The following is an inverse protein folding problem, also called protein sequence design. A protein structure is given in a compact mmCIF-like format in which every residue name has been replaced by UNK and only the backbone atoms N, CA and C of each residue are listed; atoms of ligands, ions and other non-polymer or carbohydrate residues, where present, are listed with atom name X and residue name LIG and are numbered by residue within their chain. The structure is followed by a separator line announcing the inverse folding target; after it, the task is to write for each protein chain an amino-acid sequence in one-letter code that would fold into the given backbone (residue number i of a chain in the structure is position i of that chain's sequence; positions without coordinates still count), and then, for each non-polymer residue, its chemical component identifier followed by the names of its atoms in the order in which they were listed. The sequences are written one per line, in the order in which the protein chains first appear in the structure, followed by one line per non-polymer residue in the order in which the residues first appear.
data_IF_513373467392
#
_entry.id   IF_513373467392
#
_cell.length_a   1.000
_cell.length_b   1.000
_cell.length_c   1.000
_cell.angle_alpha   90.00
_cell.angle_beta   90.00
_cell.angle_gamma   90.00
#
_symmetry.space_group_name_H-M   'P 1'
#
loop_
_entity.id
_entity.type
_entity.pdbx_description
1 polymer ?
#
# COMPACT_ATOMS: atom_id res chain seq x y z
N UNK A 1 -15.03 -13.57 6.97
CA UNK A 1 -15.22 -14.21 7.94
C UNK A 1 -14.10 -15.61 8.30
N UNK A 2 -13.69 -16.24 7.31
CA UNK A 2 -12.80 -17.40 7.65
C UNK A 2 -11.39 -17.28 7.40
N UNK A 3 -11.11 -16.10 7.46
CA UNK A 3 -9.54 -15.80 7.33
C UNK A 3 -8.54 -16.19 8.94
N UNK A 4 -7.87 -17.00 8.77
CA UNK A 4 -7.06 -17.30 9.72
C UNK A 4 -6.37 -16.19 10.07
N UNK A 5 -5.91 -15.66 11.42
CA UNK A 5 -4.64 -14.92 11.92
C UNK A 5 -3.88 -15.76 11.78
N UNK A 6 -2.94 -15.53 11.60
CA UNK A 6 -1.32 -16.05 11.43
C UNK A 6 -0.72 -15.30 12.57
N UNK A 7 -0.57 -14.42 13.16
CA UNK A 7 0.40 -13.96 14.17
C UNK A 7 -0.60 -12.32 14.60
N UNK A 8 0.07 -11.60 15.92
CA UNK A 8 -0.46 -10.56 16.17
C UNK A 8 1.05 -10.23 16.84
N UNK A 9 1.18 -9.31 16.60
CA UNK A 9 2.55 -8.06 16.66
C UNK A 9 1.94 -6.61 17.80
N UNK A 10 2.42 -6.27 18.77
CA UNK A 10 2.21 -5.14 19.75
C UNK A 10 1.21 -5.55 20.18
N UNK A 11 0.98 -4.26 21.45
CA UNK A 11 -0.11 -4.37 22.32
C UNK A 11 -1.10 -3.33 22.32
N UNK A 12 -2.52 -3.16 21.29
CA UNK A 12 -3.32 -1.84 21.43
C UNK A 12 -2.95 -1.21 22.51
N UNK A 13 -2.65 0.35 22.70
CA UNK A 13 -2.56 1.28 23.82
C UNK A 13 -3.73 1.37 24.66
N UNK A 14 -3.87 1.15 26.21
CA UNK A 14 -4.65 1.34 27.08
C UNK A 14 -5.20 2.45 27.66
N UNK A 15 -6.08 3.48 26.95
CA UNK A 15 -6.15 5.22 26.98
C UNK A 15 -7.21 5.48 27.82
N UNK A 16 -6.44 6.31 28.43
CA UNK A 16 -7.14 6.96 30.04
C UNK A 16 -8.37 7.56 29.70
N UNK A 17 -8.65 7.99 28.16
CA UNK A 17 -9.62 8.42 27.92
C UNK A 17 -10.49 8.09 26.80
N UNK A 18 -11.44 7.97 26.19
CA UNK A 18 -12.15 7.84 24.77
C UNK A 18 -11.32 8.07 23.80
N UNK A 19 -10.81 7.30 23.24
CA UNK A 19 -9.73 7.73 21.51
C UNK A 19 -10.72 7.85 20.56
N UNK A 20 -10.50 9.43 20.22
CA UNK A 20 -10.94 10.10 18.88
C UNK A 20 -10.62 9.15 17.70
N UNK A 21 -11.51 9.21 16.76
CA UNK A 21 -11.17 8.78 15.41
C UNK A 21 -10.73 9.66 14.65
N UNK A 22 -9.82 9.80 13.87
CA UNK A 22 -8.80 10.30 12.66
C UNK A 22 -9.08 11.83 12.24
N UNK A 23 -11.13 11.15 11.97
CA UNK A 23 -11.52 12.77 11.36
C UNK A 23 -11.83 13.33 12.36
N UNK A 24 -11.88 13.38 13.55
CA UNK A 24 -12.01 14.49 15.09
C UNK A 24 -10.98 14.67 15.09
N UNK A 25 -9.77 14.51 15.24
CA UNK A 25 -8.49 14.90 15.29
C UNK A 25 -7.87 15.48 14.48
N UNK A 26 -8.33 15.13 12.78
CA UNK A 26 -7.35 16.15 11.86
C UNK A 26 -8.21 17.35 11.25
N UNK A 27 -9.60 17.22 11.95
CA UNK A 27 -10.48 18.58 11.78
C UNK A 27 -9.92 19.31 12.79
N UNK A 28 -9.67 18.95 13.73
CA UNK A 28 -8.85 19.49 15.22
C UNK A 28 -8.13 20.00 15.06
N UNK A 29 -7.00 19.66 14.83
CA UNK A 29 -5.85 20.24 14.58
C UNK A 29 -5.49 21.02 13.08
N UNK A 30 -6.52 20.89 12.40
CA UNK A 30 -6.68 22.19 11.05
C UNK A 30 -6.19 21.22 10.30
N UNK A 31 -5.66 19.81 10.26
CA UNK A 31 -5.01 19.76 9.28
C UNK A 31 -5.73 18.69 8.23
N UNK A 32 -6.72 17.99 8.52
CA UNK A 32 -7.79 17.24 7.72
C UNK A 32 -8.67 18.40 7.16
N UNK A 33 -8.99 18.80 5.83
CA UNK A 33 -9.94 19.33 5.42
C UNK A 33 -11.42 18.68 4.27
N UNK A 34 -11.74 18.46 4.62
CA UNK A 34 -12.29 16.99 4.15
C UNK A 34 -13.62 18.30 3.43
N UNK A 35 -14.64 19.40 3.60
CA UNK A 35 -15.48 20.03 2.80
C UNK A 35 -15.06 20.52 1.62
N UNK A 36 -13.03 21.44 2.17
CA UNK A 36 -13.17 22.16 0.73
C UNK A 36 -12.38 20.76 -0.44
N UNK A 37 -12.16 19.84 0.55
CA UNK A 37 -12.19 18.39 -0.95
C UNK A 37 -12.91 18.23 -1.58
N UNK A 38 -14.24 17.91 -0.81
CA UNK A 38 -15.42 18.02 -1.68
C UNK A 38 -15.76 19.04 -2.46
N UNK A 39 -15.38 20.42 -2.69
CA UNK A 39 -15.51 21.49 -3.22
C UNK A 39 -14.78 21.51 -4.82
N UNK A 40 -13.39 20.65 -4.40
CA UNK A 40 -12.44 20.72 -5.67
C UNK A 40 -12.56 19.07 -5.97
N UNK A 41 -13.31 17.89 -5.37
CA UNK A 41 -13.17 16.86 -6.65
C UNK A 41 -14.32 15.89 -5.93
N UNK A 42 -15.70 16.49 -5.47
CA UNK A 42 -16.55 15.73 -5.07
C UNK A 42 -15.91 14.61 -3.98
N UNK A 43 -17.43 13.75 -3.46
CA UNK A 43 -17.03 12.86 -2.15
C UNK A 43 -15.51 11.76 -2.47
N UNK A 44 -15.10 11.20 -1.42
CA UNK A 44 -13.99 10.11 -1.66
C UNK A 44 -12.51 10.93 -1.43
N UNK A 45 -12.80 12.32 -1.81
CA UNK A 45 -11.52 12.74 -1.65
C UNK A 45 -10.83 13.78 -1.08
N UNK A 46 -9.90 13.85 -0.36
CA UNK A 46 -9.27 14.85 1.62
C UNK A 46 -8.19 15.80 0.54
N UNK A 47 -8.08 16.66 1.83
CA UNK A 47 -6.96 17.97 1.82
C UNK A 47 -6.16 17.54 2.96
N UNK A 48 -5.39 17.12 2.63
CA UNK A 48 -3.97 17.20 3.33
C UNK A 48 -3.50 18.99 3.82
N UNK A 49 -3.36 19.17 4.85
CA UNK A 49 -2.69 21.09 5.30
C UNK A 49 -1.75 20.99 6.23
N UNK A 50 -0.54 21.64 6.12
CA UNK A 50 0.16 21.99 7.45
C UNK A 50 0.68 20.52 7.89
N UNK A 51 0.77 20.33 8.36
CA UNK A 51 1.57 18.99 9.98
C UNK A 51 0.93 18.31 9.22
N UNK A 52 -0.37 17.74 8.75
CA UNK A 52 -0.81 16.51 8.10
C UNK A 52 -0.05 16.34 6.78
N UNK A 53 0.09 17.43 5.80
CA UNK A 53 0.69 16.92 4.91
C UNK A 53 2.03 16.38 4.95
N UNK A 54 2.89 17.76 5.82
CA UNK A 54 4.09 17.46 6.23
C UNK A 54 3.78 15.73 6.69
N UNK A 55 3.50 15.49 7.37
CA UNK A 55 3.29 13.91 7.49
C UNK A 55 3.10 12.69 6.93
N UNK A 56 2.30 13.11 6.02
CA UNK A 56 2.11 12.18 4.75
C UNK A 56 3.23 11.76 4.03
N UNK A 57 4.04 13.50 4.00
CA UNK A 57 5.39 13.05 2.94
C UNK A 57 6.30 12.38 3.80
N UNK A 58 6.87 12.59 5.24
CA UNK A 58 7.47 12.23 6.20
C UNK A 58 7.35 9.89 5.83
N UNK A 59 6.48 10.25 5.72
CA UNK A 59 5.62 8.48 5.31
C UNK A 59 6.15 7.88 4.45
N UNK A 60 6.17 8.58 3.51
CA UNK A 60 6.37 8.61 1.62
C UNK A 60 8.02 8.49 1.83
N UNK A 61 8.70 8.94 2.61
CA UNK A 61 10.05 9.04 2.66
C UNK A 61 10.84 8.56 3.36
N UNK A 62 10.13 8.03 4.62
CA UNK A 62 10.77 6.84 5.49
C UNK A 62 10.46 5.79 4.63
N UNK A 63 9.33 5.28 4.19
CA UNK A 63 8.91 4.20 3.69
C UNK A 63 10.09 3.83 1.92
N UNK A 64 10.00 4.78 2.05
CA UNK A 64 11.06 4.39 0.54
C UNK A 64 12.56 4.17 1.14
N UNK A 65 13.28 5.27 1.98
CA UNK A 65 14.31 5.23 2.45
C UNK A 65 14.87 3.39 3.11
N UNK A 66 13.41 3.21 3.76
CA UNK A 66 13.33 2.44 4.57
C UNK A 66 14.07 0.79 3.72
N UNK A 67 12.60 0.48 2.35
CA UNK A 67 13.30 -0.65 1.58
C UNK A 67 14.56 -0.45 0.49
N UNK A 68 14.63 0.77 0.06
CA UNK A 68 15.92 1.18 -0.54
C UNK A 68 17.07 1.05 -0.04
N UNK A 69 17.23 1.10 1.08
CA UNK A 69 18.34 1.68 1.62
C UNK A 69 19.03 0.39 2.64
N UNK A 70 18.02 -0.14 3.01
CA UNK A 70 18.03 -1.19 4.62
C UNK A 70 17.76 -2.70 3.61
N UNK A 71 16.73 -2.94 2.99
CA UNK A 71 15.89 -3.71 2.09
C UNK A 71 16.43 -4.28 0.66
N UNK A 72 16.94 -3.96 -0.06
CA UNK A 72 17.87 -3.86 -1.50
C UNK A 72 16.71 -3.68 -2.41
N UNK A 73 15.80 -2.78 -2.29
CA UNK A 73 14.77 -2.75 -3.40
C UNK A 73 15.29 -1.89 -4.11
N UNK A 74 15.29 -1.52 -5.53
CA UNK A 74 15.81 -0.56 -6.57
C UNK A 74 14.78 0.36 -6.80
N UNK A 75 14.81 2.18 -6.22
CA UNK A 75 14.00 2.99 -6.06
C UNK A 75 13.15 3.24 -7.36
N UNK A 76 11.95 3.27 -8.20
CA UNK A 76 11.60 3.58 -9.05
C UNK A 76 10.72 4.94 -9.15
N UNK A 77 10.26 5.80 -10.02
CA UNK A 77 9.42 6.34 -10.13
C UNK A 77 8.41 6.01 -11.56
N UNK A 78 7.45 5.10 -11.68
CA UNK A 78 6.86 5.00 -12.72
C UNK A 78 5.62 6.13 -13.29
N UNK A 79 5.27 5.58 -14.57
CA UNK A 79 4.04 7.14 -15.09
C UNK A 79 3.12 6.24 -14.00
N UNK A 80 1.89 7.65 -13.94
CA UNK A 80 0.85 7.15 -13.44
C UNK A 80 -0.24 6.81 -14.33
N UNK A 81 -0.28 7.23 -15.58
CA UNK A 81 -1.04 6.33 -17.07
C UNK A 81 -0.55 5.66 -17.32
N UNK A 82 -1.23 4.67 -17.62
CA UNK A 82 -0.67 3.47 -18.75
C UNK A 82 -1.66 2.90 -19.54
N UNK A 83 -1.22 2.21 -20.62
CA UNK A 83 -1.85 1.65 -21.51
C UNK A 83 -2.67 -0.11 -21.18
N UNK A 84 -3.88 0.10 -21.91
CA UNK A 84 -4.20 -1.07 -21.80
C UNK A 84 -3.45 -2.35 -21.43
N UNK A 85 -2.69 -2.46 -22.30
CA UNK A 85 -1.84 -3.71 -22.42
C UNK A 85 -0.95 -4.06 -21.15
N UNK A 86 -0.38 -2.99 -20.57
CA UNK A 86 -0.08 -2.65 -18.99
C UNK A 86 -0.57 -3.52 -17.97
N UNK A 87 -2.35 -2.95 -17.59
CA UNK A 87 -3.58 -3.16 -17.02
C UNK A 87 -3.64 -4.69 -17.42
N UNK A 88 -3.73 -5.03 -18.58
CA UNK A 88 -4.07 -6.45 -18.76
C UNK A 88 -3.19 -7.86 -18.50
N UNK A 89 -1.60 -6.81 -18.42
CA UNK A 89 -0.44 -8.11 -17.89
C UNK A 89 -0.79 -8.29 -16.37
N UNK A 90 -0.99 -7.26 -15.88
CA UNK A 90 -1.38 -7.49 -14.44
C UNK A 90 -2.71 -7.75 -13.82
N UNK A 91 -3.57 -8.11 -14.74
CA UNK A 91 -4.89 -8.83 -14.43
C UNK A 91 -6.37 -7.63 -14.38
N UNK A 92 -5.73 -6.48 -14.09
CA UNK A 92 -6.89 -5.88 -14.20
C UNK A 92 -7.86 -5.37 -15.04
N UNK A 93 -7.75 -5.88 -16.55
CA UNK A 93 -8.30 -5.72 -17.87
C UNK A 93 -8.51 -7.62 -17.76
N UNK A 94 -9.51 -7.63 -18.76
CA UNK A 94 -10.95 -7.11 -18.94
C UNK A 94 -12.00 -6.66 -17.37
N UNK A 95 -11.50 -7.43 -16.59
CA UNK A 95 -12.87 -8.20 -15.96
C UNK A 95 -12.80 -6.70 -14.49
N UNK A 96 -12.02 -5.87 -14.01
CA UNK A 96 -12.07 -5.07 -13.35
C UNK A 96 -12.16 -3.43 -14.05
N UNK A 97 -12.61 -3.44 -15.52
CA UNK A 97 -12.31 -1.87 -15.67
C UNK A 97 -13.33 -1.32 -15.59
N UNK A 98 -14.86 -1.63 -14.56
CA UNK A 98 -15.62 -0.48 -14.00
C UNK A 98 -15.19 0.07 -13.00
N UNK A 99 -14.14 -0.36 -12.72
CA UNK A 99 -13.14 0.12 -11.18
C UNK A 99 -12.13 1.31 -11.51
N UNK A 100 -11.66 1.13 -12.75
CA UNK A 100 -10.69 2.05 -13.26
C UNK A 100 -11.08 3.07 -13.63
N UNK A 101 -10.27 4.63 -13.40
CA UNK A 101 -10.64 5.78 -14.48
C UNK A 101 -9.76 5.68 -15.79
N UNK A 102 -10.57 5.48 -16.52
CA UNK A 102 -10.27 5.92 -17.74
C UNK A 102 -10.14 7.23 -18.33
N UNK A 103 -8.82 7.53 -19.38
CA UNK A 103 -8.52 8.56 -20.06
C UNK A 103 -10.17 8.95 -21.74
N UNK A 104 -10.71 10.09 -21.43
CA UNK A 104 -11.31 9.87 -22.78
C UNK A 104 -10.68 10.23 -23.39
N UNK A 105 -10.87 9.17 -24.79
CA UNK A 105 -10.30 9.53 -25.84
C UNK A 105 -8.87 9.22 -26.10
N UNK A 106 -8.54 8.48 -25.39
CA UNK A 106 -6.95 7.76 -24.93
C UNK A 106 -6.90 6.48 -24.85
N UNK A 107 -5.89 5.87 -25.09
CA UNK A 107 -5.81 3.89 -24.75
C UNK A 107 -5.03 3.94 -23.29
N UNK A 108 -5.36 4.89 -22.21
CA UNK A 108 -4.61 5.17 -21.08
C UNK A 108 -5.56 4.89 -19.50
N UNK A 109 -5.30 4.49 -18.71
CA UNK A 109 -6.12 4.23 -17.71
C UNK A 109 -4.91 5.16 -16.13
N UNK A 110 -5.85 5.97 -15.35
CA UNK A 110 -5.14 5.85 -14.21
C UNK A 110 -4.46 4.51 -13.42
N UNK A 111 -3.33 4.49 -12.71
CA UNK A 111 -3.00 3.35 -12.06
C UNK A 111 -3.68 2.91 -11.05
N UNK A 112 -4.31 2.14 -10.50
CA UNK A 112 -4.95 1.78 -9.46
C UNK A 112 -3.62 1.51 -7.96
N UNK A 113 -2.50 0.87 -8.66
CA UNK A 113 -1.56 0.85 -7.80
C UNK A 113 -0.08 1.04 -8.49
N UNK A 114 0.56 1.34 -7.99
CA UNK A 114 2.12 1.13 -8.77
C UNK A 114 2.93 -0.45 -9.19
N UNK A 115 2.15 -1.15 -8.75
CA UNK A 115 2.04 -2.50 -9.41
C UNK A 115 2.20 -2.83 -10.76
N UNK A 116 1.19 -2.13 -11.60
CA UNK A 116 0.95 -2.33 -12.90
C UNK A 116 2.04 -1.52 -13.53
N UNK A 117 2.68 -0.72 -13.27
CA UNK A 117 3.68 0.24 -13.92
C UNK A 117 5.04 -0.86 -13.38
N UNK A 118 4.95 -1.33 -12.39
CA UNK A 118 6.22 -1.59 -12.01
C UNK A 118 6.57 -3.56 -12.60
N UNK A 119 5.25 -3.56 -12.47
CA UNK A 119 5.45 -5.37 -12.95
C UNK A 119 5.53 -5.20 -14.69
N UNK A 120 5.10 -4.36 -15.12
CA UNK A 120 5.42 -4.41 -16.68
C UNK A 120 6.66 -3.35 -16.85
N UNK A 121 7.46 -3.24 -16.00
CA UNK A 121 9.18 -2.73 -16.44
C UNK A 121 9.52 -4.06 -17.55
N UNK A 122 9.38 -5.30 -16.80
CA UNK A 122 9.91 -6.52 -17.42
C UNK A 122 8.85 -6.96 -18.59
N UNK A 123 7.85 -6.64 -18.97
CA UNK A 123 6.98 -6.89 -19.74
C UNK A 123 7.65 -7.20 -21.35
N UNK A 124 7.81 -8.30 -22.22
CA UNK A 124 8.26 -8.74 -23.47
C UNK A 124 9.76 -9.10 -22.97
N UNK A 125 10.24 -8.96 -21.63
CA UNK A 125 11.88 -9.33 -21.79
C UNK A 125 11.91 -10.69 -21.27
N UNK A 126 13.26 -10.86 -20.91
CA UNK A 126 13.78 -12.04 -20.18
C UNK A 126 15.53 -11.84 -19.21
N UNK A 127 14.58 -11.82 -18.55
CA UNK A 127 15.73 -11.43 -17.39
C UNK A 127 16.41 -12.81 -17.23
N UNK A 128 18.35 -12.65 -17.13
CA UNK A 128 18.86 -13.67 -16.54
C UNK A 128 18.46 -14.21 -15.09
N UNK A 129 18.59 -15.55 -15.07
CA UNK A 129 17.97 -15.93 -13.50
C UNK A 129 19.19 -15.68 -12.46
N UNK A 130 20.07 -14.91 -12.62
CA UNK A 130 21.53 -15.00 -11.62
C UNK A 130 21.09 -13.41 -10.96
N UNK A 131 19.99 -12.57 -11.65
CA UNK A 131 20.09 -11.52 -11.41
C UNK A 131 18.50 -11.43 -10.32
N UNK A 132 18.03 -12.45 -10.40
CA UNK A 132 16.62 -12.77 -9.35
C UNK A 132 17.02 -13.22 -7.93
N UNK A 133 16.56 -12.49 -6.84
CA UNK A 133 14.90 -11.52 -7.69
C UNK A 133 15.82 -9.93 -7.71
N UNK A 134 14.73 -9.61 -8.48
CA UNK A 134 14.64 -8.37 -8.50
C UNK A 134 13.52 -7.95 -8.00
N UNK A 135 13.96 -6.63 -7.10
CA UNK A 135 13.02 -5.96 -6.19
C UNK A 135 12.85 -4.68 -6.71
N UNK A 136 11.86 -3.87 -6.68
CA UNK A 136 11.53 -2.59 -6.97
C UNK A 136 10.76 -1.84 -5.81
N UNK A 137 10.62 -0.57 -5.26
CA UNK A 137 10.15 -0.28 -4.40
C UNK A 137 9.66 1.54 -5.54
N UNK A 138 8.04 1.88 -5.08
CA UNK A 138 8.04 2.79 -5.87
C UNK A 138 7.00 3.41 -5.10
N UNK A 139 6.90 4.69 -4.85
CA UNK A 139 5.27 5.64 -4.42
C UNK A 139 4.65 6.45 -5.85
N UNK A 140 3.59 5.72 -5.47
CA UNK A 140 2.60 6.47 -6.14
C UNK A 140 1.54 6.86 -5.78
N UNK A 141 0.81 8.46 -6.49
CA UNK A 141 -0.62 8.51 -6.20
C UNK A 141 -1.63 7.25 -6.97
N UNK A 142 -3.11 6.75 -5.85
CA UNK A 142 -3.40 5.29 -6.77
C UNK A 142 -4.43 5.25 -6.74
N UNK A 143 -5.39 5.50 -8.00
CA UNK A 143 -6.88 5.93 -8.43
C UNK A 143 -7.86 4.37 -8.73
N UNK A 144 -8.66 4.76 -7.84
CA UNK A 144 -9.48 3.90 -7.70
C UNK A 144 -11.03 4.39 -7.32
N UNK A 145 -11.99 3.68 -8.73
CA UNK A 145 -13.69 3.85 -8.93
C UNK A 145 -14.30 3.56 -7.81
N UNK A 146 -13.63 2.69 -6.65
CA UNK A 146 -14.62 2.12 -5.29
C UNK A 146 -15.58 1.72 -6.08
N UNK A 147 -16.20 1.19 -6.98
CA UNK A 147 -17.52 0.64 -7.31
C UNK A 147 -17.80 -0.21 -6.48
N UNK A 148 -19.41 0.02 -6.43
CA UNK A 148 -20.05 -1.18 -5.22
C UNK A 148 -19.65 -0.52 -3.49
N UNK A 149 -18.89 0.29 -3.46
CA UNK A 149 -18.98 0.46 -2.18
C UNK A 149 -19.91 1.28 -1.57
N UNK A 150 -20.91 1.45 -1.70
CA UNK A 150 -22.01 1.99 -1.40
C UNK A 150 -22.23 1.99 0.15
N UNK A 151 -22.45 2.99 0.83
CA UNK A 151 -22.88 3.30 2.44
C UNK A 151 -21.60 2.75 3.24
N UNK A 152 -20.08 2.01 2.48
CA UNK A 152 -18.75 1.64 3.30
C UNK A 152 -18.00 3.01 3.62
N UNK A 153 -17.34 3.07 4.21
CA UNK A 153 -16.33 4.08 4.96
C UNK A 153 -16.73 5.16 4.26
N UNK A 154 -17.55 5.46 4.73
CA UNK A 154 -18.18 7.04 3.30
C UNK A 154 -17.55 8.26 4.38
N UNK A 155 -16.41 8.28 5.12
CA UNK A 155 -16.47 9.45 5.99
C UNK A 155 -14.88 9.08 6.80
N UNK A 156 -13.91 9.90 6.39
CA UNK A 156 -12.48 9.71 6.60
C UNK A 156 -11.56 9.64 5.61
N UNK A 157 -10.16 8.87 5.79
CA UNK A 157 -9.53 8.63 5.09
C UNK A 157 -8.75 7.66 4.48
N UNK A 158 -9.89 6.71 4.97
CA UNK A 158 -9.53 4.96 4.93
C UNK A 158 -9.89 4.53 3.22
N UNK A 159 -11.05 4.68 2.83
CA UNK A 159 -11.41 4.60 1.80
C UNK A 159 -11.57 6.54 0.74
N UNK A 160 -10.82 6.26 -0.49
CA UNK A 160 -10.48 7.08 -1.30
C UNK A 160 -10.47 6.87 -2.88
N UNK A 161 -11.02 7.88 -3.60
CA UNK A 161 -10.44 7.72 -4.49
C UNK A 161 -9.47 8.00 -5.11
N UNK A 162 -8.65 8.51 -4.74
CA UNK A 162 -6.96 8.91 -4.88
C UNK A 162 -6.38 8.76 -3.54
N UNK A 163 -5.10 8.02 -3.10
CA UNK A 163 -4.62 7.64 -1.81
C UNK A 163 -3.36 7.38 -2.58
N UNK A 164 -2.29 7.68 -1.68
CA UNK A 164 -0.98 7.46 -1.56
C UNK A 164 -0.26 6.30 -0.91
N UNK A 165 0.50 5.45 -1.99
CA UNK A 165 1.10 4.33 -1.28
C UNK A 165 2.64 3.92 -1.87
N UNK A 166 3.36 3.28 -1.06
CA UNK A 166 4.88 2.80 -1.10
C UNK A 166 4.36 1.41 -1.65
N UNK A 167 4.84 0.47 -3.01
CA UNK A 167 4.46 -0.43 -3.48
C UNK A 167 6.24 -1.06 -3.18
N UNK A 168 5.86 -2.16 -3.13
CA UNK A 168 7.28 -3.23 -3.45
C UNK A 168 6.74 -4.46 -4.25
N UNK A 169 7.67 -4.29 -4.95
CA UNK A 169 7.39 -5.77 -6.40
C UNK A 169 8.41 -6.31 -6.80
N UNK A 170 8.36 -7.50 -6.30
CA UNK A 170 9.41 -8.76 -6.95
C UNK A 170 8.97 -9.45 -7.82
N UNK A 171 10.42 -10.09 -8.41
CA UNK A 171 10.49 -10.77 -9.83
C UNK A 171 11.70 -12.17 -9.21
N UNK A 172 10.27 -13.75 -9.64
CA UNK A 172 11.47 -14.24 -8.65
C UNK A 172 11.54 -16.05 -9.34
N UNK A 173 12.29 -16.20 -9.14
CA UNK A 173 12.81 -18.00 -9.60
C UNK A 173 11.43 -18.38 -8.91
N UNK A 174 10.69 -19.16 -9.59
CA UNK A 174 9.54 -20.72 -9.27
C UNK A 174 9.88 -20.68 -7.81
N UNK A 175 11.07 -21.50 -7.66
CA UNK A 175 11.56 -22.04 -6.54
C UNK A 175 11.23 -21.48 -5.31
N UNK A 176 11.86 -20.02 -5.84
CA UNK A 176 11.65 -19.16 -4.08
C UNK A 176 10.31 -18.27 -3.67
N UNK A 177 9.32 -18.13 -4.75
CA UNK A 177 8.69 -17.35 -4.48
C UNK A 177 8.05 -17.38 -3.49
N UNK A 178 7.68 -18.59 -3.17
CA UNK A 178 6.57 -18.24 -1.61
C UNK A 178 7.88 -18.23 -0.32
N UNK A 179 8.92 -18.50 -0.63
CA UNK A 179 9.86 -18.01 0.71
C UNK A 179 9.80 -15.96 0.64
N UNK A 180 10.02 -15.90 -0.76
CA UNK A 180 9.80 -14.31 -1.11
C UNK A 180 8.46 -13.95 -0.59
N UNK A 181 7.54 -14.35 -0.87
CA UNK A 181 6.56 -14.10 0.12
C UNK A 181 6.31 -13.79 1.35
N UNK A 182 6.94 -14.38 2.36
CA UNK A 182 7.26 -14.73 3.71
C UNK A 182 8.47 -13.22 3.95
N UNK A 183 9.20 -13.30 3.01
CA UNK A 183 10.05 -12.12 3.37
C UNK A 183 9.39 -10.71 2.42
N UNK A 184 9.12 -10.61 1.66
CA UNK A 184 7.61 -8.90 1.45
C UNK A 184 6.86 -8.74 2.34
N UNK A 185 5.87 -9.78 3.16
CA UNK A 185 5.34 -9.58 4.32
C UNK A 185 6.02 -8.90 5.24
N UNK A 186 7.28 -9.61 5.86
CA UNK A 186 8.38 -9.12 6.65
C UNK A 186 8.59 -7.62 6.97
N UNK A 187 9.26 -7.12 4.75
CA UNK A 187 9.35 -6.00 4.60
C UNK A 187 8.31 -5.27 4.69
N UNK A 188 7.09 -5.11 4.72
CA UNK A 188 5.97 -4.52 4.72
C UNK A 188 5.88 -4.01 6.15
N UNK A 189 5.77 -5.29 7.12
CA UNK A 189 6.13 -5.63 8.81
C UNK A 189 6.84 -4.70 9.50
N UNK A 190 7.95 -4.45 8.82
CA UNK A 190 9.26 -3.79 9.07
C UNK A 190 8.00 -2.27 9.75
N UNK A 191 7.79 -1.74 8.58
CA UNK A 191 7.31 -0.65 8.62
C UNK A 191 6.38 0.22 10.00
N UNK A 192 5.39 -1.44 10.25
CA UNK A 192 4.86 -0.95 11.14
C UNK A 192 5.31 -1.09 12.63
N UNK A 193 6.49 -2.13 12.63
CA UNK A 193 7.83 -2.57 14.12
C UNK A 193 8.14 -1.42 13.77
N UNK A 194 8.66 -0.42 13.17
CA UNK A 194 9.40 1.16 13.37
C UNK A 194 8.38 2.21 13.86
N UNK A 195 7.75 1.99 13.26
CA UNK A 195 6.38 2.89 14.08
C UNK A 195 5.73 2.86 14.84
N UNK A 196 6.28 1.71 15.38
CA UNK A 196 5.79 0.69 17.10
C UNK A 196 4.11 1.07 17.01
N UNK A 197 2.94 0.70 15.56
CA UNK A 197 1.99 0.60 15.70
C UNK A 197 1.49 -1.07 15.77
N UNK A 198 0.24 -1.19 16.78
CA UNK A 198 0.07 -3.06 16.95
C UNK A 198 -0.71 -3.11 15.59
N UNK A 199 -0.35 -4.49 15.40
CA UNK A 199 -1.13 -4.75 14.39
C UNK A 199 -1.41 -6.72 13.96
N UNK A 200 -1.70 -7.24 13.20
CA UNK A 200 -1.71 -8.88 13.06
C UNK A 200 -2.00 -8.99 11.44
N UNK A 201 -1.13 -10.50 11.28
CA UNK A 201 -1.37 -10.66 9.88
C UNK A 201 -2.35 -11.69 9.47
N UNK A 202 -2.97 -11.87 8.72
CA UNK A 202 -4.21 -12.66 7.96
C UNK A 202 -3.92 -13.17 6.68
N UNK A 203 -3.86 -14.88 6.66
CA UNK A 203 -3.75 -15.08 5.29
C UNK A 203 -5.35 -15.50 4.94
N UNK A 204 -5.34 -14.64 3.68
CA UNK A 204 -6.77 -14.74 2.88
C UNK A 204 -7.24 -15.87 2.35
N UNK A 205 -8.47 -16.15 3.07
CA UNK A 205 -9.10 -17.58 2.64
C UNK A 205 -9.39 -17.84 0.85
N UNK A 206 -9.78 -18.50 0.23
CA UNK A 206 -9.89 -19.09 -1.14
C UNK A 206 -11.16 -17.63 -1.74
N UNK A 207 -12.48 -17.84 -0.84
CA UNK A 207 -13.68 -16.82 -1.11
C UNK A 207 -13.02 -15.30 -1.33
N UNK A 208 -11.62 -14.78 -0.57
CA UNK A 208 -11.55 -13.23 -0.32
C UNK A 208 -10.17 -13.38 -0.79
N UNK A 209 -9.50 -14.03 -1.50
CA UNK A 209 -8.45 -13.86 -2.79
C UNK A 209 -8.50 -13.24 -3.57
N UNK A 210 -7.74 -11.73 -3.95
CA UNK A 210 -7.63 -11.30 -5.28
C UNK A 210 -7.28 -11.76 -6.40
N UNK A 211 -8.21 -11.72 -7.88
CA UNK A 211 -8.02 -11.56 -8.81
C UNK A 211 -6.87 -13.07 -9.08
N UNK A 212 -5.93 -12.55 -8.78
CA UNK A 212 -4.43 -12.57 -9.56
C UNK A 212 -3.38 -13.59 -8.86
N UNK A 213 -3.83 -13.23 -7.18
CA UNK A 213 -3.68 -13.66 -6.09
C UNK A 213 -3.49 -15.52 -6.48
N UNK A 214 -2.26 -16.01 -6.04
CA UNK A 214 -2.02 -17.46 -5.74
C UNK A 214 -2.24 -17.91 -4.22
N UNK A 215 -1.66 -17.15 -3.22
CA UNK A 215 -1.55 -17.12 -2.30
C UNK A 215 -1.18 -15.29 -1.26
N UNK A 216 -1.86 -14.55 -0.36
CA UNK A 216 -2.19 -13.63 0.11
C UNK A 216 -2.23 -13.77 1.80
N UNK A 217 -1.03 -12.82 2.39
CA UNK A 217 -1.31 -12.20 3.70
C UNK A 217 -1.74 -10.53 3.89
N UNK A 218 -2.76 -10.81 4.81
CA UNK A 218 -3.09 -9.24 4.93
C UNK A 218 -2.48 -8.86 6.01
N UNK A 219 -2.14 -7.44 6.46
CA UNK A 219 -1.32 -7.07 7.35
C UNK A 219 -2.46 -5.89 7.65
N UNK A 220 -3.36 -5.87 8.74
CA UNK A 220 -4.32 -5.18 9.33
C UNK A 220 -3.78 -4.02 10.79
N UNK A 221 -3.65 -2.82 11.02
CA UNK A 221 -3.54 -2.47 11.96
C UNK A 221 -4.38 -1.60 12.77
N UNK A 222 -3.84 -2.03 13.94
CA UNK A 222 -4.89 -1.58 15.35
C UNK A 222 -5.02 0.01 15.05
N UNK A 223 -6.72 -0.04 14.59
CA UNK A 223 -7.32 1.62 14.94
C UNK A 223 -8.14 2.09 16.01
N UNK A 224 -7.57 2.97 17.27
CA UNK A 224 -8.42 2.30 18.57
C UNK A 224 -9.50 3.79 18.48
N UNK A 225 -9.59 4.71 17.54
CA UNK A 225 -11.04 5.07 17.44
C UNK A 225 -12.26 4.31 16.93
N UNK A 226 -11.99 3.11 16.46
CA UNK A 226 -12.57 2.67 15.64
C UNK A 226 -12.76 1.28 16.39
N UNK A 227 -11.94 0.55 16.92
CA UNK A 227 -12.14 -0.45 18.33
C UNK A 227 -11.85 -1.66 17.08
N UNK A 228 -10.84 -1.66 16.43
CA UNK A 228 -10.82 -2.77 15.37
C UNK A 228 -8.90 -2.86 14.83
N UNK A 229 -9.05 -3.80 13.80
CA UNK A 229 -8.42 -4.13 13.17
C UNK A 229 -8.60 -3.62 11.40
N UNK A 230 -7.72 -3.17 10.76
CA UNK A 230 -7.80 -2.39 9.46
C UNK A 230 -7.08 -3.06 8.71
N UNK A 231 -7.01 -3.62 7.50
CA UNK A 231 -6.24 -3.64 6.49
C UNK A 231 -5.24 -2.54 6.22
N UNK A 232 -4.13 -2.61 5.89
CA UNK A 232 -2.74 -1.74 5.77
C UNK A 232 -2.17 -2.02 4.82
N UNK A 233 -1.66 -2.77 4.56
CA UNK A 233 -1.10 -4.21 3.62
C UNK A 233 -1.42 -5.32 3.08
N UNK A 234 -1.50 -5.91 1.97
CA UNK A 234 -1.85 -6.82 1.37
C UNK A 234 -0.92 -6.69 0.55
N UNK A 235 -0.26 -8.73 0.42
CA UNK A 235 1.15 -9.27 0.19
C UNK A 235 0.69 -9.85 -0.54
N UNK A 236 0.71 -10.48 -1.80
CA UNK A 236 0.24 -11.43 -2.68
C UNK A 236 1.46 -12.10 -3.75
N UNK A 237 1.76 -13.74 -3.71
CA UNK A 237 2.05 -14.26 -4.76
C UNK A 237 1.44 -14.87 -5.74
N UNK A 238 1.47 -14.43 -7.41
CA UNK A 238 0.88 -14.41 -8.42
C UNK A 238 1.31 -15.87 -9.08
N UNK A 239 2.29 -16.61 -8.60
CA UNK A 239 3.09 -17.29 -9.02
C UNK A 239 3.12 -17.14 -10.91
N UNK A 240 3.15 -17.68 -11.88
CA UNK A 240 3.44 -17.24 -13.14
C UNK A 240 2.25 -16.34 -13.91
N UNK A 241 1.12 -16.05 -13.01
CA UNK A 241 -0.26 -15.73 -13.96
C UNK A 241 0.23 -14.40 -14.50
N UNK A 242 0.64 -13.20 -13.32
CA UNK A 242 0.81 -12.04 -14.57
C UNK A 242 2.25 -12.41 -15.65
N UNK A 243 3.12 -12.70 -15.02
CA UNK A 243 4.55 -13.46 -16.04
C UNK A 243 3.57 -13.91 -17.24
N UNK A 244 2.79 -14.66 -17.15
CA UNK A 244 2.01 -15.75 -18.54
C UNK A 244 1.57 -14.34 -19.13
N UNK A 245 1.10 -13.23 -18.61
CA UNK A 245 0.48 -12.00 -19.68
C UNK A 245 0.87 -10.74 -20.50
N UNK A 246 2.17 -11.07 -19.39
CA UNK A 246 2.76 -9.96 -19.49
C UNK A 246 4.47 -10.63 -19.95
N UNK A 247 4.34 -11.59 -20.41
CA UNK A 247 5.00 -12.37 -21.36
C UNK A 247 6.59 -12.14 -20.55
N UNK A 248 6.85 -12.06 -19.15
CA UNK A 248 7.74 -12.07 -18.88
C UNK A 248 8.58 -13.44 -18.09
N UNK A 249 9.79 -13.41 -18.76
CA UNK A 249 10.68 -14.74 -18.37
C UNK A 249 11.96 -14.57 -17.87
N UNK A 250 12.31 -15.81 -17.45
CA UNK A 250 14.00 -15.65 -17.35
C UNK A 250 14.62 -16.99 -17.50
N UNK A 251 15.54 -16.71 -17.44
CA UNK A 251 16.38 -18.02 -18.38
C UNK A 251 17.92 -18.34 -17.66
N UNK A 252 18.53 -18.78 -17.15
CA UNK A 252 19.88 -20.06 -16.77
C UNK A 252 20.66 -20.29 -17.95
N UNK A 253 21.69 -19.68 -18.12
CA UNK A 253 22.48 -20.05 -19.23
C UNK A 253 22.34 -21.39 -20.15
N UNK A 254 21.94 -21.22 -21.03
CA UNK A 254 22.47 -23.15 -21.81
C UNK A 254 20.91 -23.58 -21.47
N UNK A 255 20.18 -23.05 -20.59
CA UNK A 255 18.65 -23.38 -20.96
C UNK A 255 17.76 -22.73 -21.59
N UNK A 256 16.31 -23.75 -21.30
CA UNK A 256 14.80 -22.81 -22.20
C UNK A 256 14.45 -21.64 -21.22
N UNK A 257 13.95 -20.42 -21.82
CA UNK A 257 13.43 -19.64 -21.01
C UNK A 257 12.18 -20.42 -20.02
N UNK A 258 11.76 -19.98 -19.09
CA UNK A 258 10.70 -20.48 -18.31
C UNK A 258 10.00 -19.13 -17.82
N UNK A 259 8.77 -18.76 -17.32
CA UNK A 259 8.31 -17.43 -17.00
C UNK A 259 9.15 -17.07 -15.66
N UNK A 260 9.06 -16.23 -15.25
CA UNK A 260 9.28 -15.57 -13.22
C UNK A 260 7.96 -15.90 -12.84
N UNK A 261 8.25 -15.90 -11.28
CA UNK A 261 6.89 -15.71 -10.46
C UNK A 261 7.30 -14.25 -10.33
N UNK A 262 5.94 -13.65 -9.89
CA UNK A 262 6.01 -11.98 -9.63
C UNK A 262 5.07 -12.07 -8.25
N UNK A 263 5.43 -10.91 -7.51
CA UNK A 263 5.19 -10.70 -5.98
C UNK A 263 4.75 -8.86 -5.85
N UNK A 264 3.45 -8.71 -5.15
CA UNK A 264 3.80 -7.21 -4.82
C UNK A 264 3.44 -7.48 -3.47
N UNK A 265 3.66 -6.03 -2.53
CA UNK A 265 2.91 -5.70 -1.28
C UNK A 265 2.85 -4.36 -1.11
N UNK A 266 1.80 -3.56 -0.50
CA UNK A 266 1.98 -2.18 0.08
C UNK A 266 3.38 -2.30 1.23
N UNK A 267 4.12 -1.47 1.23
CA UNK A 267 4.79 -1.04 2.03
C UNK A 267 5.43 0.36 2.31
N UNK A 268 3.88 1.16 3.05
CA UNK A 268 2.13 0.40 3.02
C UNK A 268 1.47 1.56 2.20
N UNK A 269 0.26 1.41 2.38
CA UNK A 269 -0.79 2.37 2.21
C UNK A 269 -0.49 3.50 3.23
N UNK A 270 0.26 4.58 2.42
CA UNK A 270 -0.03 5.74 3.09
C UNK A 270 -0.94 6.38 4.01
N UNK A 271 -1.86 6.39 3.57
CA UNK A 271 -2.89 7.26 4.56
C UNK A 271 -3.91 6.56 5.40
N UNK A 272 -3.33 5.09 5.18
CA UNK A 272 -3.95 4.53 5.92
C UNK A 272 -2.72 4.21 7.70
N UNK A 273 -1.72 4.35 6.80
CA UNK A 273 -0.62 4.72 8.04
C UNK A 273 -0.83 6.07 8.61
N UNK A 274 -1.12 6.98 8.00
CA UNK A 274 -1.44 8.18 8.46
C UNK A 274 -2.64 8.18 9.60
N UNK A 275 -3.72 7.10 9.29
CA UNK A 275 -4.78 6.99 9.99
C UNK A 275 -4.30 6.55 11.22
N UNK A 276 -4.06 5.24 10.99
CA UNK A 276 -2.96 4.80 12.27
C UNK A 276 -2.15 5.54 13.57
N UNK A 277 -1.22 6.25 12.95
CA UNK A 277 -0.78 7.29 13.86
C UNK A 277 -1.09 8.31 14.52
N UNK A 278 -2.60 9.07 14.03
CA UNK A 278 -3.39 10.04 14.60
C UNK A 278 -4.00 9.05 15.32
N UNK A 279 -4.76 7.93 15.41
CA UNK A 279 -5.40 7.54 16.06
C UNK A 279 -4.14 7.00 17.23
N UNK A 280 -3.53 5.89 17.34
CA UNK A 280 -2.16 5.83 18.09
C UNK A 280 -1.60 6.14 19.14
N UNK A 281 -1.26 7.77 18.20
CA UNK A 281 -0.49 8.20 19.06
C UNK A 281 -1.05 9.56 19.60
N UNK A 282 -2.25 9.96 19.87
CA UNK A 282 -3.18 10.92 20.58
C UNK A 282 -3.05 11.27 21.94
N UNK A 283 -3.06 12.04 22.37
CA UNK A 283 -3.47 12.68 23.96
C UNK A 283 -4.30 12.45 24.00
N UNK A 284 -4.54 13.43 25.29
CA UNK A 284 -5.99 13.63 26.22
C UNK A 284 -6.21 14.89 25.49
N UNK A 285 -5.57 15.91 25.54
CA UNK A 285 -5.92 17.25 24.76
C UNK A 285 -5.98 17.28 23.07
N UNK A 286 -5.95 15.89 22.66
CA UNK A 286 -6.48 15.73 21.31
C UNK A 286 -4.88 16.10 19.91
N UNK A 287 -3.66 16.35 20.93
CA UNK A 287 -2.19 16.84 19.96
C UNK A 287 -2.18 15.69 19.61
N UNK A 288 -1.23 15.03 18.76
CA UNK A 288 -0.53 13.70 18.09
C UNK A 288 1.07 13.71 18.30
N UNK A 289 1.50 12.83 19.37
CA UNK A 289 2.84 12.94 18.94
C UNK A 289 3.59 12.05 17.61
N UNK A 290 4.61 12.67 17.98
CA UNK A 290 4.96 12.47 16.07
C UNK A 290 6.10 11.09 16.49
N UNK A 291 5.89 9.55 16.00
CA UNK A 291 6.84 8.45 16.03
C UNK A 291 8.26 8.91 16.14
N UNK A 292 8.90 8.59 16.93
CA UNK A 292 10.32 8.91 16.55
C UNK A 292 11.38 9.03 15.41
N UNK A 293 11.23 7.92 14.57
CA UNK A 293 11.50 7.48 13.40
C UNK A 293 11.25 8.50 12.30
N UNK A 294 9.99 9.05 12.88
CA UNK A 294 9.58 10.05 11.88
C UNK A 294 10.14 11.95 11.78
N UNK A 295 10.55 12.13 13.17
CA UNK A 295 10.49 13.12 13.69
C UNK A 295 11.76 13.76 12.41
N UNK A 296 13.18 13.21 12.16
CA UNK A 296 13.77 13.85 10.63
C UNK A 296 13.17 14.00 10.12
N UNK A 297 12.37 13.21 9.12
CA UNK A 297 11.60 13.87 8.19
C UNK A 297 10.65 14.74 8.08
N UNK A 298 10.36 15.41 9.71
CA UNK A 298 9.13 16.08 10.01
C UNK A 298 10.14 17.50 10.89
N UNK A 299 11.62 17.70 10.80
CA UNK A 299 11.95 18.65 10.77
C UNK A 299 12.41 18.74 12.46
N UNK A 300 12.42 17.57 13.07
CA UNK A 300 12.66 17.62 14.50
C UNK A 300 11.50 17.66 15.11
N UNK A 301 10.22 18.30 14.86
CA UNK A 301 9.09 17.94 15.13
C UNK A 301 8.66 16.68 16.37
N UNK A 302 8.01 17.00 17.22
CA UNK A 302 8.28 15.84 18.36
C UNK A 302 6.43 15.83 18.13
N UNK A 303 5.57 16.97 18.52
CA UNK A 303 4.19 16.77 18.63
C UNK A 303 3.64 17.94 17.56
N UNK A 304 2.30 16.77 16.96
CA UNK A 304 1.37 17.93 16.04
C UNK A 304 0.45 18.79 16.96
N UNK A 305 0.16 19.89 17.26
CA UNK A 305 -0.71 20.72 18.41
C UNK A 305 -1.46 22.09 17.58
N UNK A 306 -2.69 22.29 18.00
CA UNK A 306 -3.29 23.72 17.52
C UNK A 306 -2.01 24.70 17.50
#
# INVERSE_FOLDING_TARGET
NDNPVVRTIGEPRDFKFSPLEHTDIGAGLAIMDFERAGKISGARFSLLRAEGALLERALINFMLDLHTRHRGYIEVLPPFMVNSASMTGTGQLPKFAEDLFKIEGWDHYLIPTAEVPVTNIHRDEIIAEEDLPVCYAAYTPCFRKEAGSYGKDVKGYIRQHQFNKVELVKFTAPETSYAELERLTGDAEEVLKQLELPYRVVTLCTGDMGFSAAKTFDIEVWLPGQGKYREISSCSNFEDFQARRANIRCRKKGEKPRFVHTLNGSGLAVGRTLVAILENYQTEDASVVVPDVLRPYMGGLEIIRK
#
